data_IF_341586317718
#
_entry.id   IF_341586317718
#
_cell.length_a   1.000
_cell.length_b   1.000
_cell.length_c   1.000
_cell.angle_alpha   90.00
_cell.angle_beta   90.00
_cell.angle_gamma   90.00
#
_symmetry.space_group_name_H-M   'P 1'
#
loop_
_entity.id
_entity.type
_entity.pdbx_description
1 polymer ?
#
# COMPACT_ATOMS: atom_id res chain seq x y z
N UNK A 1 12.93 -0.22 13.12
CA UNK A 1 13.09 -0.10 11.73
C UNK A 1 13.24 1.03 11.15
N UNK A 2 14.08 1.01 9.72
CA UNK A 2 13.96 2.49 8.92
C UNK A 2 12.59 2.19 8.48
N UNK A 3 11.90 3.48 8.64
CA UNK A 3 10.80 3.49 7.67
C UNK A 3 11.87 3.86 6.04
N UNK A 4 10.87 3.07 5.33
CA UNK A 4 11.51 2.67 3.43
C UNK A 4 11.86 4.12 3.56
N UNK A 5 12.79 4.65 2.75
CA UNK A 5 13.26 5.70 1.95
C UNK A 5 12.32 6.10 0.48
N UNK A 6 11.70 7.18 0.75
CA UNK A 6 10.85 7.58 -0.50
C UNK A 6 11.82 6.34 -1.68
N UNK A 7 10.68 6.73 -2.66
CA UNK A 7 11.04 6.19 -4.13
C UNK A 7 12.03 6.99 -4.58
N UNK A 8 12.88 6.54 -5.09
CA UNK A 8 13.66 7.34 -6.12
C UNK A 8 12.56 8.04 -7.16
N UNK A 9 12.85 9.25 -7.50
CA UNK A 9 11.75 10.28 -8.46
C UNK A 9 12.16 9.39 -10.02
N UNK A 10 12.98 9.07 -9.95
CA UNK A 10 13.63 8.58 -11.79
C UNK A 10 12.40 7.05 -12.04
N UNK A 11 12.54 5.97 -11.02
CA UNK A 11 11.70 5.19 -10.69
C UNK A 11 10.24 5.49 -10.88
N UNK A 12 10.25 6.55 -9.58
CA UNK A 12 8.43 6.69 -9.47
C UNK A 12 8.18 7.32 -10.95
N UNK A 13 8.51 8.04 -11.68
CA UNK A 13 8.29 8.93 -12.97
C UNK A 13 7.74 8.12 -13.94
N UNK A 14 8.66 6.56 -14.11
CA UNK A 14 8.72 5.31 -15.04
C UNK A 14 7.79 4.51 -14.79
N UNK A 15 7.14 4.40 -13.41
CA UNK A 15 5.64 3.25 -13.10
C UNK A 15 4.40 4.24 -13.52
N UNK A 16 4.40 5.59 -12.89
CA UNK A 16 3.36 6.90 -13.24
C UNK A 16 3.35 6.33 -14.74
N UNK A 17 3.95 7.32 -15.38
CA UNK A 17 4.13 6.74 -17.15
C UNK A 17 3.55 5.35 -17.38
N UNK A 18 3.98 4.37 -16.74
CA UNK A 18 3.79 3.26 -17.18
C UNK A 18 2.24 2.29 -16.86
N UNK A 19 1.87 3.28 -15.71
CA UNK A 19 0.22 3.23 -15.51
C UNK A 19 -0.30 3.92 -16.00
N UNK A 20 0.18 5.24 -16.36
CA UNK A 20 -0.52 6.14 -16.66
C UNK A 20 -1.42 6.66 -15.78
N UNK A 21 -0.81 7.35 -14.64
CA UNK A 21 -1.06 7.87 -13.25
C UNK A 21 -0.31 8.89 -13.16
N UNK A 22 -1.00 9.74 -12.15
CA UNK A 22 -0.13 11.09 -11.39
C UNK A 22 0.79 10.10 -10.12
N UNK A 23 2.10 10.63 -10.41
CA UNK A 23 3.25 10.37 -9.37
C UNK A 23 3.00 10.08 -8.50
N UNK A 24 2.07 11.20 -7.72
CA UNK A 24 1.80 11.29 -6.26
C UNK A 24 0.99 9.85 -6.32
N UNK A 25 0.23 9.17 -7.45
CA UNK A 25 -0.57 8.02 -6.83
C UNK A 25 0.54 6.69 -6.74
N UNK A 26 1.50 6.83 -7.43
CA UNK A 26 2.81 5.44 -7.18
C UNK A 26 3.13 5.69 -5.78
N UNK A 27 3.32 6.97 -5.48
CA UNK A 27 4.33 7.43 -4.11
C UNK A 27 3.14 7.19 -2.91
N UNK A 28 2.00 7.47 -3.20
CA UNK A 28 1.08 7.35 -1.91
C UNK A 28 1.04 5.66 -2.16
N UNK A 29 0.77 4.73 -3.35
CA UNK A 29 0.62 3.62 -3.24
C UNK A 29 1.77 2.73 -2.34
N UNK A 30 2.65 3.42 -2.24
CA UNK A 30 4.04 2.77 -2.04
C UNK A 30 4.47 2.52 -0.54
N UNK A 31 3.83 3.45 0.14
CA UNK A 31 3.55 3.87 1.52
C UNK A 31 2.57 3.03 2.14
N UNK A 32 1.83 2.97 1.22
CA UNK A 32 0.79 2.28 1.52
C UNK A 32 1.50 0.70 1.94
N UNK A 33 1.88 -0.34 0.85
CA UNK A 33 2.12 -1.25 0.79
C UNK A 33 3.02 -1.22 2.04
N UNK A 34 4.11 -0.21 2.32
CA UNK A 34 5.13 -0.30 3.64
C UNK A 34 4.01 -0.13 4.63
N UNK A 35 3.29 0.32 5.20
CA UNK A 35 2.55 0.66 6.44
C UNK A 35 1.96 -0.86 6.29
N UNK A 36 1.32 -1.74 5.52
CA UNK A 36 0.95 -3.12 5.40
C UNK A 36 2.00 -4.27 5.74
N UNK A 37 3.22 -3.33 5.27
CA UNK A 37 4.28 -4.79 5.24
C UNK A 37 4.86 -4.61 7.52
N UNK A 38 4.66 -3.04 7.56
CA UNK A 38 4.68 -2.91 8.69
C UNK A 38 4.08 -3.73 10.18
N UNK A 39 2.76 -3.33 9.76
CA UNK A 39 1.64 -4.34 10.70
C UNK A 39 1.80 -5.60 10.34
N UNK A 40 2.10 -6.03 9.34
CA UNK A 40 2.22 -7.66 9.28
C UNK A 40 3.57 -8.61 10.02
N UNK A 41 4.46 -7.38 10.77
CA UNK A 41 5.51 -7.66 11.81
C UNK A 41 5.49 -7.52 13.00
N UNK A 42 3.80 -7.50 13.21
CA UNK A 42 3.43 -7.44 14.49
C UNK A 42 3.04 -9.13 14.81
N UNK A 43 3.72 -9.44 15.83
CA UNK A 43 3.26 -10.80 16.39
C UNK A 43 3.67 -10.35 17.90
N UNK A 44 2.26 -10.61 18.16
CA UNK A 44 1.30 -10.92 19.42
C UNK A 44 0.28 -12.00 19.54
N UNK A 45 0.80 -12.38 20.88
CA UNK A 45 -0.02 -13.49 21.14
C UNK A 45 -1.73 -13.17 21.24
N UNK A 46 -2.13 -11.80 21.43
CA UNK A 46 -3.27 -11.54 22.04
C UNK A 46 -4.22 -11.23 20.75
N UNK A 47 -3.46 -10.48 19.87
CA UNK A 47 -3.83 -9.62 18.98
C UNK A 47 -2.99 -9.80 17.30
N UNK A 48 -4.28 -10.79 16.29
CA UNK A 48 -3.50 -10.55 15.01
C UNK A 48 -4.37 -9.52 14.23
N UNK A 49 -3.35 -8.36 13.44
CA UNK A 49 -3.99 -7.69 12.27
C UNK A 49 -5.05 -8.40 11.02
N UNK A 50 -5.77 -7.60 11.02
CA UNK A 50 -6.65 -8.63 9.52
C UNK A 50 -6.61 -7.64 8.76
N UNK A 51 -6.01 -7.30 7.66
CA UNK A 51 -6.34 -6.77 6.65
C UNK A 51 -7.51 -6.95 5.65
N UNK A 52 -8.41 -5.56 5.94
CA UNK A 52 -9.64 -5.57 5.72
C UNK A 52 -9.99 -4.39 4.79
N UNK A 53 -11.35 -4.52 4.37
CA UNK A 53 -12.09 -2.97 3.68
C UNK A 53 -11.97 -2.65 2.39
N UNK A 54 -12.07 -1.94 1.69
CA UNK A 54 -11.93 -1.80 0.25
C UNK A 54 -10.27 -1.97 -0.33
N UNK A 55 -9.28 -1.41 0.74
CA UNK A 55 -8.21 -1.67 -0.09
C UNK A 55 -7.24 -3.03 0.25
N UNK A 56 -7.98 -4.58 0.50
CA UNK A 56 -7.92 -5.46 0.68
C UNK A 56 -8.62 -6.33 -0.57
N UNK A 57 -10.01 -5.55 -0.81
CA UNK A 57 -10.46 -5.95 -2.22
C UNK A 57 -9.97 -5.74 -3.21
N UNK A 58 -9.09 -4.78 -3.53
CA UNK A 58 -8.48 -4.07 -4.52
C UNK A 58 -7.31 -4.31 -4.31
N UNK A 59 -6.08 -4.77 -3.54
CA UNK A 59 -5.02 -5.03 -3.74
C UNK A 59 -4.47 -6.76 -3.37
N UNK A 60 -5.40 -7.01 -2.76
CA UNK A 60 -5.53 -8.25 -2.11
C UNK A 60 -6.22 -9.64 -3.35
N UNK A 61 -7.65 -9.00 -3.63
CA UNK A 61 -8.20 -9.41 -4.47
C UNK A 61 -8.99 -9.04 -6.14
N UNK A 62 -8.48 -8.13 -6.38
CA UNK A 62 -8.48 -7.51 -7.36
C UNK A 62 -10.38 -7.32 -7.61
N UNK A 63 -10.46 -7.36 -6.50
CA UNK A 63 -12.21 -7.48 -6.83
C UNK A 63 -13.34 -5.98 -7.07
N UNK A 64 -12.57 -5.02 -7.41
CA UNK A 64 -12.66 -3.97 -7.81
C UNK A 64 -11.63 -2.99 -8.37
N UNK A 65 -11.97 -1.93 -8.87
CA UNK A 65 -10.53 -1.14 -9.98
C UNK A 65 -10.95 0.40 -9.58
N UNK A 66 -11.54 0.61 -7.91
CA UNK A 66 -11.41 2.46 -8.04
C UNK A 66 -10.35 2.52 -6.61
N UNK A 67 -9.44 3.45 -7.08
CA UNK A 67 -8.48 3.82 -5.72
C UNK A 67 -9.28 4.04 -4.62
N UNK A 68 -9.01 3.52 -3.39
CA UNK A 68 -8.98 3.30 -2.18
C UNK A 68 -8.20 3.74 -1.13
N UNK A 69 -8.64 4.98 -0.65
CA UNK A 69 -8.04 5.91 0.00
C UNK A 69 -7.43 5.70 1.78
N UNK A 70 -8.48 4.80 2.27
CA UNK A 70 -7.90 3.80 3.92
C UNK A 70 -7.42 2.79 3.45
N UNK A 71 -6.69 2.43 4.92
CA UNK A 71 -5.78 1.02 5.11
C UNK A 71 -6.74 0.78 5.89
N UNK A 72 -7.53 -0.31 6.28
CA UNK A 72 -8.57 -0.81 7.10
C UNK A 72 -7.62 -2.12 7.73
N UNK A 73 -7.54 -1.96 8.97
CA UNK A 73 -7.37 -3.19 9.59
C UNK A 73 -8.80 -3.85 11.26
N UNK A 74 -9.19 -5.04 10.92
CA UNK A 74 -9.45 -5.50 12.03
C UNK A 74 -8.72 -6.66 12.88
#
# INVERSE_FOLDING_TARGET
>A
MSFSNPPDSRTLGRVAGTLAVDEAFVEKDWYVVQAIRALLTLDDADFTPVFSGGTSLLKGHGLIKRFSEDIDFS
#
